data_IF_471010519703
#
_entry.id   IF_471010519703
#
_cell.length_a   1.000
_cell.length_b   1.000
_cell.length_c   1.000
_cell.angle_alpha   90.00
_cell.angle_beta   90.00
_cell.angle_gamma   90.00
#
_symmetry.space_group_name_H-M   'P 1'
#
loop_
_entity.id
_entity.type
_entity.pdbx_description
1 polymer ?
#
# COMPACT_ATOMS: atom_id res chain seq x y z
N UNK A 1 -19.95 -1.66 2.76
CA UNK A 1 -19.62 -2.60 3.87
C UNK A 1 -20.15 -3.86 3.09
N UNK A 2 -19.52 -4.64 2.99
CA UNK A 2 -19.18 -6.06 2.58
C UNK A 2 -18.56 -6.95 3.43
N UNK A 3 -19.24 -7.66 4.10
CA UNK A 3 -18.65 -8.36 5.34
C UNK A 3 -18.00 -9.71 4.22
N UNK A 4 -16.59 -9.89 4.64
CA UNK A 4 -16.24 -10.75 3.99
C UNK A 4 -16.31 -12.32 4.44
N UNK A 5 -17.30 -13.19 4.10
CA UNK A 5 -17.33 -14.59 4.41
C UNK A 5 -15.91 -15.23 3.70
N UNK A 6 -14.89 -15.33 4.39
CA UNK A 6 -14.37 -16.35 3.66
C UNK A 6 -14.60 -18.04 4.44
N UNK A 7 -15.38 -18.94 3.38
CA UNK A 7 -15.26 -19.86 3.29
C UNK A 7 -14.89 -20.44 2.92
N UNK A 8 -14.25 -21.50 3.79
CA UNK A 8 -13.19 -22.83 3.84
C UNK A 8 -14.31 -23.49 3.71
N UNK A 9 -14.04 -24.18 2.11
CA UNK A 9 -15.01 -25.27 1.88
C UNK A 9 -14.34 -26.55 2.37
N UNK A 10 -15.18 -26.60 3.72
CA UNK A 10 -15.16 -28.28 4.44
C UNK A 10 -15.84 -29.08 3.31
N UNK A 11 -14.92 -29.74 2.84
CA UNK A 11 -15.40 -31.42 1.74
C UNK A 11 -15.86 -31.88 2.71
N UNK A 12 -17.03 -31.88 2.78
CA UNK A 12 -18.08 -32.59 3.21
C UNK A 12 -19.13 -32.87 2.35
N UNK A 13 -19.18 -33.46 0.98
CA UNK A 13 -19.88 -33.93 0.45
C UNK A 13 -21.02 -34.65 1.04
N UNK A 14 -22.49 -33.96 2.13
CA UNK A 14 -23.53 -35.02 1.75
C UNK A 14 -23.99 -35.18 0.56
N UNK A 15 -24.30 -36.73 -0.03
CA UNK A 15 -24.87 -36.94 -0.95
C UNK A 15 -25.74 -37.86 -0.10
N UNK A 16 -26.57 -37.63 -0.02
CA UNK A 16 -27.97 -38.63 -0.74
C UNK A 16 -28.49 -39.79 0.22
N UNK A 17 -29.71 -39.47 1.06
CA UNK A 17 -30.22 -40.77 1.54
C UNK A 17 -31.74 -41.47 0.08
N UNK A 18 -31.72 -42.36 0.55
CA UNK A 18 -32.35 -43.41 0.11
C UNK A 18 -31.93 -44.50 -1.00
N UNK A 19 -31.52 -45.36 -0.63
CA UNK A 19 -31.93 -46.88 -0.90
C UNK A 19 -32.08 -47.97 0.31
N UNK A 20 -33.70 -48.72 0.29
CA UNK A 20 -34.16 -49.32 1.14
C UNK A 20 -33.75 -50.93 1.48
N UNK A 21 -33.69 -51.27 2.35
CA UNK A 21 -34.08 -53.13 2.94
C UNK A 21 -32.30 -53.29 3.59
N UNK A 22 -32.80 -54.03 4.78
CA UNK A 22 -32.35 -54.77 5.77
C UNK A 22 -31.25 -54.18 6.67
N UNK A 23 -31.89 -54.11 8.25
CA UNK A 23 -31.49 -54.69 9.43
C UNK A 23 -30.41 -54.28 10.50
N UNK A 24 -31.36 -54.26 11.43
CA UNK A 24 -30.79 -54.57 12.81
C UNK A 24 -30.15 -53.37 13.93
N UNK A 25 -31.00 -52.84 14.55
CA UNK A 25 -30.62 -52.23 15.92
C UNK A 25 -29.14 -52.13 16.85
N UNK A 26 -29.00 -50.90 17.17
CA UNK A 26 -29.32 -50.80 19.25
C UNK A 26 -28.49 -49.18 18.96
N UNK A 27 -29.47 -48.39 19.69
CA UNK A 27 -29.22 -47.26 20.40
C UNK A 27 -28.27 -47.16 21.44
N UNK A 28 -27.79 -46.25 21.04
CA UNK A 28 -27.28 -45.88 22.81
C UNK A 28 -26.83 -43.95 22.44
N UNK A 29 -27.86 -43.56 23.47
CA UNK A 29 -28.43 -42.44 23.10
C UNK A 29 -27.20 -41.65 24.19
N UNK A 30 -25.77 -40.66 23.73
CA UNK A 30 -25.32 -40.09 24.96
C UNK A 30 -26.00 -38.77 24.97
N UNK A 31 -26.77 -38.65 26.14
CA UNK A 31 -27.28 -37.23 27.11
C UNK A 31 -26.26 -36.84 27.94
N UNK A 32 -25.68 -35.32 27.00
CA UNK A 32 -25.02 -34.77 27.94
C UNK A 32 -25.59 -33.37 27.61
N UNK A 33 -26.16 -33.06 28.77
CA UNK A 33 -26.76 -31.96 29.13
C UNK A 33 -26.04 -31.39 30.31
N UNK A 34 -25.16 -30.52 29.79
CA UNK A 34 -24.22 -29.35 30.66
C UNK A 34 -23.53 -28.80 29.77
N UNK A 35 -24.31 -27.13 28.63
CA UNK A 35 -23.62 -26.67 28.49
C UNK A 35 -23.22 -25.61 29.65
N UNK A 36 -22.10 -25.89 30.13
CA UNK A 36 -21.25 -24.67 30.95
C UNK A 36 -20.90 -23.16 30.15
N UNK A 37 -21.61 -22.40 30.37
CA UNK A 37 -21.51 -20.78 30.24
C UNK A 37 -20.37 -20.71 30.50
N UNK A 38 -19.61 -20.11 29.68
CA UNK A 38 -17.81 -19.58 30.11
C UNK A 38 -17.33 -19.81 28.97
N UNK A 39 -17.34 -19.35 28.19
CA UNK A 39 -16.44 -19.89 26.81
C UNK A 39 -16.62 -18.64 25.94
N UNK A 40 -16.92 -17.54 26.43
CA UNK A 40 -16.50 -15.81 25.85
C UNK A 40 -15.13 -16.12 25.55
N UNK A 41 -14.55 -16.62 25.21
CA UNK A 41 -13.14 -16.66 24.86
C UNK A 41 -12.90 -15.47 23.47
N UNK A 42 -12.61 -14.27 23.91
CA UNK A 42 -12.24 -13.29 23.07
C UNK A 42 -11.27 -14.29 21.76
N UNK A 43 -11.15 -14.73 21.01
CA UNK A 43 -9.78 -15.43 20.03
C UNK A 43 -9.43 -14.08 19.06
N UNK A 44 -8.43 -13.26 20.24
CA UNK A 44 -7.91 -12.30 19.96
C UNK A 44 -6.99 -12.70 18.30
N UNK A 45 -6.40 -12.42 17.05
CA UNK A 45 -6.37 -13.07 16.43
C UNK A 45 -4.89 -13.08 16.36
N UNK A 46 -3.98 -13.38 17.08
CA UNK A 46 -2.80 -13.45 17.14
C UNK A 46 -2.04 -14.94 17.06
N UNK A 47 -1.82 -15.23 15.55
CA UNK A 47 -1.48 -16.63 15.34
C UNK A 47 -0.17 -16.32 15.74
N UNK A 48 0.56 -17.51 16.26
CA UNK A 48 2.30 -17.55 17.00
C UNK A 48 3.06 -17.29 15.95
N UNK A 49 2.51 -16.96 14.57
CA UNK A 49 3.96 -16.47 13.23
C UNK A 49 3.44 -15.21 12.83
N UNK A 50 2.10 -14.29 13.52
CA UNK A 50 1.96 -12.85 13.23
C UNK A 50 3.13 -12.50 14.24
N UNK A 51 3.60 -13.09 15.44
CA UNK A 51 3.71 -12.19 16.44
C UNK A 51 5.57 -12.36 16.52
N UNK A 52 5.78 -13.34 15.91
CA UNK A 52 7.34 -13.56 15.30
C UNK A 52 7.65 -12.83 14.04
N UNK A 53 6.80 -12.58 12.70
CA UNK A 53 6.43 -11.31 12.42
C UNK A 53 6.93 -9.96 12.73
N UNK A 54 5.96 -9.75 13.69
CA UNK A 54 5.69 -8.84 14.55
C UNK A 54 7.48 -8.16 15.10
N UNK A 55 8.10 -9.28 15.68
CA UNK A 55 9.13 -8.91 15.90
C UNK A 55 10.44 -8.82 15.22
N UNK A 56 9.99 -8.95 13.94
CA UNK A 56 10.91 -9.54 12.80
C UNK A 56 11.30 -8.14 11.86
N UNK A 57 9.46 -8.00 11.64
CA UNK A 57 9.71 -6.64 11.13
C UNK A 57 8.35 -5.93 11.80
N UNK A 58 8.80 -4.95 12.92
CA UNK A 58 8.15 -4.47 13.66
C UNK A 58 7.31 -3.16 12.99
N UNK A 59 8.21 -2.25 12.15
CA UNK A 59 8.09 -1.57 11.00
C UNK A 59 6.65 -1.58 9.91
N UNK A 60 6.84 -2.73 9.55
CA UNK A 60 5.78 -3.17 8.77
C UNK A 60 4.36 -3.29 10.02
N UNK A 61 3.94 -3.54 10.65
CA UNK A 61 2.87 -3.25 11.46
C UNK A 61 2.51 -2.62 12.24
N UNK A 62 3.42 -0.94 12.14
CA UNK A 62 2.97 0.39 12.83
C UNK A 62 2.44 1.22 11.36
N UNK A 63 2.17 0.73 10.21
CA UNK A 63 2.22 1.12 8.97
C UNK A 63 0.46 2.13 9.64
N UNK A 64 0.18 3.14 8.73
CA UNK A 64 -1.24 3.45 8.43
C UNK A 64 -1.87 3.14 7.33
N UNK A 65 -3.06 2.64 6.93
CA UNK A 65 -3.88 2.59 5.52
C UNK A 65 -3.94 3.41 4.87
N UNK A 66 -4.67 4.46 5.64
CA UNK A 66 -5.04 5.30 5.08
C UNK A 66 -5.04 5.76 3.47
N UNK A 67 -4.06 5.64 2.87
CA UNK A 67 -3.55 6.14 1.16
C UNK A 67 -2.92 4.67 1.03
N UNK A 68 -3.26 3.85 1.27
CA UNK A 68 -2.96 2.09 1.03
C UNK A 68 -1.98 1.78 1.30
N UNK A 69 -1.49 0.31 1.06
CA UNK A 69 0.20 0.08 0.92
C UNK A 69 0.73 -0.50 -0.41
N UNK A 70 1.92 0.13 0.20
CA UNK A 70 2.96 -0.02 -1.39
C UNK A 70 3.76 -1.30 -1.10
N UNK A 71 4.10 -2.50 -1.86
CA UNK A 71 4.65 -3.50 -1.53
C UNK A 71 5.67 -3.50 -2.93
N UNK A 72 6.91 -3.28 -2.24
CA UNK A 72 8.27 -2.84 -3.34
C UNK A 72 8.85 -4.13 -3.09
N UNK A 73 8.90 -4.70 -4.45
CA UNK A 73 9.46 -6.46 -4.53
C UNK A 73 10.69 -5.82 -5.78
N UNK A 74 12.00 -6.85 -4.82
CA UNK A 74 12.62 -7.07 -5.29
C UNK A 74 13.46 -8.77 -5.57
N UNK A 75 14.30 -8.81 -7.03
CA UNK A 75 14.17 -10.49 -7.18
C UNK A 75 15.78 -10.38 -6.94
N UNK A 76 16.25 -11.38 -6.07
CA UNK A 76 17.58 -11.67 -5.93
C UNK A 76 18.13 -12.70 -6.57
N UNK A 77 17.69 -13.42 -7.26
CA UNK A 77 17.98 -14.70 -8.52
C UNK A 77 16.86 -15.31 -8.91
N UNK A 78 17.13 -16.00 -9.94
CA UNK A 78 15.80 -16.39 -10.56
C UNK A 78 14.49 -17.22 -9.24
N UNK A 79 13.41 -16.81 -9.20
CA UNK A 79 12.52 -17.58 -8.37
C UNK A 79 12.72 -16.66 -7.18
N UNK A 80 13.84 -16.08 -6.68
CA UNK A 80 14.40 -15.47 -5.36
C UNK A 80 13.43 -14.09 -5.09
N UNK A 81 12.43 -13.97 -4.50
CA UNK A 81 11.60 -12.67 -4.57
C UNK A 81 11.66 -12.17 -2.95
N UNK A 82 11.91 -10.58 -2.76
CA UNK A 82 11.45 -10.64 -1.50
C UNK A 82 11.20 -9.11 -1.55
N UNK A 83 10.56 -9.32 -0.72
CA UNK A 83 9.21 -7.97 -0.59
C UNK A 83 9.20 -7.15 0.75
N UNK A 84 9.25 -5.80 0.12
CA UNK A 84 9.13 -4.26 1.41
C UNK A 84 8.28 -3.86 1.47
N UNK A 85 7.72 -3.32 2.72
CA UNK A 85 6.50 -2.80 2.82
C UNK A 85 6.20 -1.43 3.39
N UNK A 86 5.61 -0.55 2.29
CA UNK A 86 5.55 0.86 3.03
C UNK A 86 4.03 1.34 2.91
N UNK A 87 3.64 2.16 3.73
CA UNK A 87 2.47 3.42 3.10
C UNK A 87 1.89 3.77 2.22
N UNK A 88 1.63 3.46 1.88
CA UNK A 88 1.29 4.30 0.06
C UNK A 88 1.47 6.47 0.85
N UNK A 89 1.85 6.70 -0.47
CA UNK A 89 2.05 8.42 -0.30
C UNK A 89 2.01 8.90 -1.62
N UNK A 90 1.71 10.21 -1.76
CA UNK A 90 1.34 11.17 -2.83
C UNK A 90 2.96 11.15 -3.10
N UNK A 91 3.81 10.77 -2.80
CA UNK A 91 5.44 11.45 -3.21
C UNK A 91 6.05 10.11 -3.72
N UNK A 92 7.51 10.01 -4.56
CA UNK A 92 8.45 9.09 -4.57
C UNK A 92 8.96 8.60 -3.34
N UNK A 93 9.18 7.51 -3.23
CA UNK A 93 9.99 7.05 -2.18
C UNK A 93 11.01 7.10 -2.43
N UNK A 94 12.17 7.89 -1.49
CA UNK A 94 13.83 7.73 -1.28
C UNK A 94 14.66 6.88 -1.75
N UNK A 95 15.70 6.44 -2.58
CA UNK A 95 16.32 5.69 -2.20
C UNK A 95 17.35 5.34 -1.29
N UNK A 96 17.13 5.50 -0.07
CA UNK A 96 17.31 5.37 1.36
C UNK A 96 16.59 4.82 1.91
N UNK A 97 14.96 5.49 2.01
CA UNK A 97 13.96 4.75 2.35
C UNK A 97 13.55 3.21 1.62
N UNK A 98 13.99 2.92 0.57
CA UNK A 98 14.01 1.80 -0.18
C UNK A 98 14.82 0.65 0.06
N UNK A 99 16.18 1.24 -0.17
CA UNK A 99 17.21 0.74 0.75
C UNK A 99 17.18 0.19 2.02
N UNK A 100 16.72 0.93 3.24
CA UNK A 100 15.88 0.72 4.26
C UNK A 100 14.71 -0.71 3.71
N UNK A 101 14.37 -1.04 3.01
CA UNK A 101 13.38 -2.72 3.54
C UNK A 101 13.93 -3.22 3.60
N UNK A 102 13.50 -4.11 4.52
CA UNK A 102 13.63 -5.58 5.10
C UNK A 102 13.14 -6.50 4.00
N UNK A 103 13.69 -7.09 3.44
CA UNK A 103 13.33 -8.63 2.37
C UNK A 103 12.49 -9.17 3.17
N UNK A 104 11.06 -9.88 3.17
CA UNK A 104 10.33 -10.59 3.65
C UNK A 104 9.86 -11.60 2.44
N UNK A 105 9.96 -12.94 2.79
CA UNK A 105 9.47 -13.95 1.34
C UNK A 105 8.17 -13.67 1.52
N UNK A 106 7.38 -14.35 0.34
CA UNK A 106 6.59 -14.41 -0.21
C UNK A 106 5.05 -14.65 0.73
N UNK A 107 5.26 -15.78 1.58
CA UNK A 107 4.23 -16.03 2.15
C UNK A 107 4.23 -15.42 3.86
N UNK A 108 6.02 -15.02 3.89
CA UNK A 108 5.74 -13.56 5.49
C UNK A 108 5.44 -12.49 5.01
N UNK A 109 5.24 -12.00 3.92
CA UNK A 109 4.47 -10.72 3.40
C UNK A 109 2.87 -11.03 3.25
N UNK A 110 2.53 -12.13 2.79
CA UNK A 110 1.38 -12.58 2.43
C UNK A 110 0.35 -12.45 4.13
N UNK A 111 1.07 -12.78 5.24
CA UNK A 111 0.57 -13.19 6.41
C UNK A 111 0.96 -11.70 7.15
N UNK A 112 1.70 -11.05 7.35
CA UNK A 112 2.13 -9.58 7.43
C UNK A 112 0.57 -8.71 6.55
N UNK A 113 0.22 -8.80 5.33
CA UNK A 113 -0.64 -8.19 4.86
C UNK A 113 -1.97 -8.49 5.48
N UNK A 114 -2.00 -10.03 5.68
CA UNK A 114 -3.53 -10.20 6.58
C UNK A 114 -4.08 -9.57 7.74
N UNK A 115 -2.98 -9.13 8.25
CA UNK A 115 -3.41 -8.58 9.55
C UNK A 115 -4.09 -7.11 9.25
N UNK A 116 -3.74 -6.50 8.03
CA UNK A 116 -4.47 -5.39 7.98
C UNK A 116 -6.01 -5.24 7.50
N UNK A 117 -6.44 -4.66 8.08
CA UNK A 117 -8.32 -4.28 7.69
C UNK A 117 -8.02 -3.47 6.22
N UNK A 118 -8.04 -3.88 4.94
CA UNK A 118 -7.47 -3.08 3.68
C UNK A 118 -8.23 -4.00 3.02
N UNK A 119 -8.56 -3.34 1.77
CA UNK A 119 -9.38 -3.78 0.42
C UNK A 119 -7.85 -3.81 -0.38
N UNK A 120 -7.92 -5.37 -1.16
CA UNK A 120 -6.89 -5.94 -2.17
C UNK A 120 -6.62 -4.71 -3.33
N UNK A 121 -7.59 -4.23 -3.49
CA UNK A 121 -7.28 -2.53 -4.48
C UNK A 121 -6.35 -2.32 -3.86
N UNK A 122 -6.25 -1.60 -2.82
CA UNK A 122 -5.75 -0.67 -1.82
C UNK A 122 -4.19 -0.89 -1.75
N UNK A 123 -3.79 -2.48 -1.81
CA UNK A 123 -2.52 -2.66 -1.89
C UNK A 123 -1.94 -2.45 -2.99
N UNK A 124 -1.03 -1.66 -3.29
CA UNK A 124 -0.01 -1.23 -4.68
C UNK A 124 1.60 -2.11 -4.80
N UNK A 125 1.61 -3.31 -5.89
CA UNK A 125 2.31 -3.99 -5.76
C UNK A 125 3.27 -3.57 -7.12
N UNK A 126 4.35 -2.99 -6.37
CA UNK A 126 5.81 -1.97 -7.50
C UNK A 126 7.01 -3.13 -7.66
N UNK A 127 7.29 -3.67 -8.64
CA UNK A 127 8.50 -4.23 -8.92
C UNK A 127 9.79 -3.09 -8.95
N UNK A 128 10.68 -3.34 -8.04
CA UNK A 128 12.12 -1.87 -7.89
C UNK A 128 13.16 -2.86 -8.26
N UNK A 129 13.68 -2.07 -9.08
CA UNK A 129 15.36 -2.12 -9.50
C UNK A 129 16.00 -2.45 -8.33
N UNK A 130 16.27 -2.92 -7.00
CA UNK A 130 17.21 -3.26 -6.15
C UNK A 130 18.62 -3.00 -6.48
N UNK A 131 19.25 -1.77 -6.15
CA UNK A 131 20.83 -1.67 -6.76
C UNK A 131 21.86 -3.03 -5.98
N UNK A 132 21.46 -3.82 -5.15
CA UNK A 132 21.80 -5.10 -4.70
C UNK A 132 21.90 -6.08 -5.30
N UNK A 133 20.50 -6.06 -6.34
CA UNK A 133 20.53 -7.67 -7.01
C UNK A 133 21.30 -7.39 -8.09
N UNK A 134 21.58 -8.91 -8.47
CA UNK A 134 22.00 -9.30 -9.49
C UNK A 134 21.42 -9.36 -10.82
N UNK A 135 20.36 -9.26 -10.09
CA UNK A 135 18.97 -10.14 -11.17
C UNK A 135 18.30 -8.79 -11.71
N UNK A 136 18.37 -8.35 -13.04
CA UNK A 136 17.72 -7.40 -13.81
C UNK A 136 16.12 -7.61 -14.33
N UNK A 137 15.67 -7.18 -13.97
CA UNK A 137 13.96 -7.03 -14.37
C UNK A 137 13.94 -6.03 -15.04
N UNK A 138 13.55 -6.31 -16.79
CA UNK A 138 13.81 -5.34 -17.84
C UNK A 138 12.05 -4.44 -17.77
N UNK A 139 12.51 -3.36 -17.98
CA UNK A 139 11.19 -3.13 -18.56
C UNK A 139 10.42 -3.12 -19.37
N UNK A 140 10.41 -3.77 -20.38
CA UNK A 140 9.28 -5.02 -20.77
C UNK A 140 8.87 -5.82 -19.79
N UNK A 141 9.21 -6.50 -18.71
CA UNK A 141 8.88 -7.49 -17.76
C UNK A 141 8.08 -6.44 -17.10
N UNK A 142 8.22 -5.43 -16.72
CA UNK A 142 7.58 -4.17 -15.43
C UNK A 142 6.64 -4.26 -16.08
N UNK A 143 6.26 -3.64 -17.58
CA UNK A 143 5.53 -3.66 -18.10
C UNK A 143 4.00 -4.54 -18.82
N UNK A 144 4.67 -6.15 -18.20
CA UNK A 144 3.94 -7.33 -18.74
C UNK A 144 2.99 -7.39 -17.29
N UNK A 145 1.86 -7.66 -18.03
CA UNK A 145 0.39 -7.58 -16.93
C UNK A 145 0.43 -8.57 -16.40
N UNK A 146 1.28 -9.90 -17.25
CA UNK A 146 1.22 -11.76 -16.49
C UNK A 146 1.96 -11.56 -15.14
N UNK A 147 3.47 -10.76 -15.36
CA UNK A 147 4.16 -10.33 -14.73
C UNK A 147 3.48 -9.58 -12.97
N UNK A 148 3.04 -8.63 -13.05
CA UNK A 148 2.45 -8.06 -11.94
C UNK A 148 1.43 -9.18 -11.30
N UNK A 149 0.49 -9.71 -12.15
CA UNK A 149 -0.11 -10.44 -11.72
C UNK A 149 0.29 -12.00 -11.29
N UNK A 150 1.22 -12.31 -11.25
CA UNK A 150 2.04 -13.64 -10.67
C UNK A 150 2.34 -12.90 -9.46
N UNK A 151 3.09 -11.54 -9.27
CA UNK A 151 3.14 -11.52 -8.24
C UNK A 151 2.62 -10.79 -7.13
N UNK A 152 1.03 -10.57 -7.79
CA UNK A 152 0.10 -10.40 -6.64
C UNK A 152 -0.86 -11.42 -6.26
N UNK A 153 -0.75 -12.89 -7.31
CA UNK A 153 -0.77 -13.76 -6.78
C UNK A 153 0.06 -14.74 -5.72
N UNK A 154 1.34 -14.45 -5.88
CA UNK A 154 2.24 -14.91 -4.83
C UNK A 154 2.09 -14.29 -3.26
N UNK A 155 1.24 -12.99 -3.53
CA UNK A 155 0.75 -12.48 -2.23
C UNK A 155 -0.62 -12.71 -1.44
N UNK A 156 -1.03 -13.92 -2.50
CA UNK A 156 -2.54 -14.23 -2.12
C UNK A 156 -3.84 -13.08 -2.28
N UNK A 157 -3.43 -12.10 -3.37
CA UNK A 157 -4.43 -10.59 -3.08
C UNK A 157 -5.18 -11.44 -4.11
N UNK A 158 -6.55 -10.67 -4.47
CA UNK A 158 -7.74 -11.61 -5.59
C UNK A 158 -7.40 -10.50 -6.29
N UNK A 159 -6.89 -10.66 -7.78
CA UNK A 159 -7.22 -10.37 -8.82
C UNK A 159 -8.59 -9.98 -9.63
N UNK A 160 -9.17 -8.82 -9.11
CA UNK A 160 -10.40 -8.42 -10.00
C UNK A 160 -9.83 -8.01 -11.19
N UNK A 161 -10.87 -8.57 -12.40
CA UNK A 161 -10.10 -8.97 -14.01
C UNK A 161 -10.49 -6.94 -14.76
N UNK A 162 -11.56 -6.34 -13.86
CA UNK A 162 -11.51 -5.00 -13.41
C UNK A 162 -10.07 -4.07 -13.36
N UNK A 163 -9.28 -4.59 -12.26
CA UNK A 163 -8.09 -4.12 -11.75
C UNK A 163 -6.76 -3.91 -13.01
N UNK A 164 -6.73 -4.92 -14.13
CA UNK A 164 -6.32 -4.99 -15.36
C UNK A 164 -6.17 -4.20 -15.80
N UNK A 165 -7.41 -3.63 -16.17
CA UNK A 165 -7.80 -2.03 -16.81
C UNK A 165 -7.80 -1.03 -16.13
N UNK A 166 -7.79 -1.30 -14.46
CA UNK A 166 -7.84 -0.16 -14.00
C UNK A 166 -6.09 0.40 -13.62
N UNK A 167 -5.03 -0.27 -14.06
CA UNK A 167 -3.68 -0.45 -13.60
C UNK A 167 -3.33 0.23 -14.68
N UNK A 168 -3.67 -0.01 -16.17
CA UNK A 168 -3.25 1.47 -16.90
C UNK A 168 -4.07 2.95 -16.97
N UNK A 169 -5.14 3.05 -16.24
CA UNK A 169 -5.61 4.35 -15.74
C UNK A 169 -5.27 4.75 -14.64
N UNK A 170 -4.54 3.94 -13.77
CA UNK A 170 -4.38 4.02 -12.25
C UNK A 170 -2.73 4.56 -12.64
N UNK A 171 -1.80 3.86 -13.67
CA UNK A 171 -0.33 4.17 -14.26
C UNK A 171 -0.53 5.85 -14.64
N UNK A 172 -1.69 6.29 -14.77
CA UNK A 172 -2.34 7.59 -15.61
C UNK A 172 -3.05 8.30 -14.42
N UNK A 173 -3.44 7.78 -13.26
CA UNK A 173 -4.07 8.48 -12.13
C UNK A 173 -3.05 9.11 -10.88
N UNK A 174 -2.35 8.71 -11.03
CA UNK A 174 -0.82 8.81 -10.29
C UNK A 174 0.03 10.14 -10.84
N UNK A 175 -0.63 10.73 -12.39
CA UNK A 175 0.67 11.58 -12.67
C UNK A 175 0.29 12.85 -12.90
N UNK A 176 -0.57 13.36 -11.56
CA UNK A 176 -0.29 14.55 -11.95
C UNK A 176 0.85 15.24 -10.75
N UNK A 177 1.73 16.05 -11.43
CA UNK A 177 2.97 16.31 -10.90
C UNK A 177 2.27 17.17 -9.68
N UNK A 178 3.66 16.76 -8.20
CA UNK A 178 3.20 17.49 -7.06
C UNK A 178 2.90 19.11 -7.23
N UNK A 179 1.95 19.96 -6.95
CA UNK A 179 1.24 20.92 -6.75
C UNK A 179 0.58 21.51 -5.50
N UNK A 180 0.52 22.89 -5.56
CA UNK A 180 0.65 23.85 -4.64
C UNK A 180 0.04 25.15 -5.12
N UNK A 181 -1.40 25.21 -4.49
CA UNK A 181 -2.00 26.57 -4.50
C UNK A 181 -1.53 27.42 -3.40
N UNK A 182 -1.22 28.76 -3.99
CA UNK A 182 -0.66 30.30 -3.13
C UNK A 182 -0.86 30.99 -3.75
N UNK A 183 -0.93 32.04 -2.76
CA UNK A 183 -1.92 33.57 -3.11
C UNK A 183 -2.52 33.58 -4.65
N UNK A 184 -3.17 32.69 -4.91
CA UNK A 184 -4.29 32.59 -6.00
C UNK A 184 -3.52 31.79 -7.49
N UNK A 185 -1.90 31.60 -7.25
CA UNK A 185 -1.05 30.59 -8.18
C UNK A 185 -1.25 29.22 -8.03
N UNK A 186 -1.17 28.27 -9.05
CA UNK A 186 -0.69 27.31 -9.04
C UNK A 186 0.93 26.76 -9.40
N UNK A 187 1.16 26.21 -8.71
CA UNK A 187 2.88 26.17 -8.50
C UNK A 187 2.67 24.34 -8.15
N UNK A 188 3.79 23.68 -9.57
CA UNK A 188 3.97 22.63 -10.06
C UNK A 188 5.59 22.13 -9.86
N UNK A 189 5.90 20.79 -8.53
CA UNK A 189 7.23 20.28 -8.71
C UNK A 189 7.74 20.36 -9.89
N UNK A 190 9.39 20.63 -9.82
CA UNK A 190 10.15 20.89 -10.99
C UNK A 190 10.82 19.47 -11.17
N UNK A 191 10.77 18.33 -9.96
CA UNK A 191 11.47 17.40 -8.69
C UNK A 191 13.33 17.84 -8.75
N UNK A 192 13.07 18.93 -8.68
CA UNK A 192 14.19 19.90 -8.45
C UNK A 192 14.44 20.21 -6.91
N UNK A 193 16.00 19.28 -6.65
CA UNK A 193 16.12 19.88 -4.86
C UNK A 193 16.99 21.70 -5.38
N UNK A 194 16.17 22.73 -4.37
CA UNK A 194 16.80 23.99 -4.11
C UNK A 194 18.68 23.74 -3.76
N UNK A 195 19.44 24.52 -4.50
CA UNK A 195 20.95 24.66 -4.39
C UNK A 195 21.49 25.40 -3.55
N UNK A 196 20.26 26.54 -2.74
CA UNK A 196 20.43 27.80 -2.25
C UNK A 196 20.67 27.12 -0.43
N UNK A 197 22.19 26.97 -0.07
CA UNK A 197 22.37 26.86 1.02
C UNK A 197 21.93 28.22 2.53
N UNK A 198 21.86 29.28 2.14
CA UNK A 198 21.74 30.04 3.08
C UNK A 198 20.73 30.51 2.36
N UNK A 199 19.78 30.17 4.09
CA UNK A 199 18.35 31.12 4.20
C UNK A 199 17.85 31.87 5.54
N UNK A 200 17.26 32.57 4.97
CA UNK A 200 17.32 33.11 5.96
C UNK A 200 16.19 32.36 7.06
N UNK A 201 15.68 32.51 8.26
CA UNK A 201 15.44 31.75 8.89
C UNK A 201 14.31 31.77 9.46
N UNK A 202 13.26 32.58 8.48
CA UNK A 202 11.93 33.32 8.42
C UNK A 202 11.11 32.75 7.49
N UNK A 203 10.19 31.95 7.63
CA UNK A 203 9.40 31.01 6.16
C UNK A 203 8.64 32.10 5.98
N UNK A 204 7.67 31.93 4.78
CA UNK A 204 7.15 33.08 4.12
C UNK A 204 5.25 32.41 4.15
N UNK A 205 5.34 31.12 4.23
CA UNK A 205 4.06 30.49 4.32
C UNK A 205 4.20 29.39 5.07
N UNK A 206 3.11 28.32 4.99
CA UNK A 206 3.09 27.20 5.17
C UNK A 206 1.44 26.50 4.58
N UNK A 207 1.86 25.45 3.92
CA UNK A 207 0.58 24.03 3.51
C UNK A 207 -0.28 24.03 4.58
N UNK A 208 -1.90 24.25 4.97
CA UNK A 208 -2.13 23.76 5.64
C UNK A 208 -3.11 23.21 5.68
N UNK A 209 -3.57 22.91 4.16
CA UNK A 209 -4.29 21.43 3.99
C UNK A 209 -4.37 20.55 2.81
N UNK A 210 -4.83 19.68 2.32
CA UNK A 210 -4.40 18.69 1.33
C UNK A 210 -5.68 18.36 0.61
N UNK A 211 -5.86 18.24 -0.74
CA UNK A 211 -6.75 17.63 -1.63
C UNK A 211 -5.99 15.82 -2.11
N UNK A 212 -7.19 15.32 -2.69
CA UNK A 212 -6.71 13.80 -2.58
C UNK A 212 -5.13 14.11 -3.90
N UNK A 213 -4.66 13.21 -4.15
CA UNK A 213 -3.34 13.33 -4.91
C UNK A 213 -3.85 13.69 -6.78
N UNK A 214 -5.03 13.33 -6.85
CA UNK A 214 -5.60 13.49 -8.18
C UNK A 214 -6.23 14.42 -8.19
N UNK A 215 -6.36 15.56 -7.33
CA UNK A 215 -6.98 17.08 -7.31
C UNK A 215 -6.01 18.08 -7.81
N UNK A 216 -6.46 19.00 -8.41
CA UNK A 216 -6.05 19.82 -8.44
C UNK A 216 -5.94 20.95 -7.54
N UNK A 217 -5.52 21.58 -6.50
CA UNK A 217 -5.80 22.61 -5.39
C UNK A 217 -6.06 23.79 -5.92
N UNK A 218 -7.39 23.85 -5.25
CA UNK A 218 -8.36 25.34 -5.53
C UNK A 218 -8.47 26.08 -4.06
N UNK A 219 -8.07 26.03 -2.75
CA UNK A 219 -7.78 26.85 -1.92
C UNK A 219 -6.26 27.35 -1.95
N UNK A 220 -6.11 28.11 -0.99
CA UNK A 220 -4.65 29.11 -1.14
C UNK A 220 -4.22 28.02 0.36
N UNK A 221 -2.70 27.59 -0.04
CA UNK A 221 -2.08 26.63 0.90
C UNK A 221 -2.48 25.61 1.08
N UNK A 222 -3.23 25.15 -0.12
CA UNK A 222 -3.82 23.74 -0.09
C UNK A 222 -2.78 22.84 -1.22
N UNK A 223 -2.33 21.63 -1.07
CA UNK A 223 -1.71 20.98 -2.02
C UNK A 223 -2.29 19.88 -2.34
N UNK A 224 -1.88 19.21 -3.34
CA UNK A 224 -2.08 17.23 -3.52
C UNK A 224 -1.34 16.57 -3.06
N UNK A 225 -0.25 16.85 -2.00
CA UNK A 225 0.86 15.88 -1.52
C UNK A 225 1.29 15.51 -0.27
N UNK A 226 0.28 16.71 0.41
CA UNK A 226 0.52 17.01 1.54
C UNK A 226 0.31 18.51 2.53
N UNK A 227 0.28 18.10 3.60
CA UNK A 227 0.12 19.59 4.71
C UNK A 227 1.28 19.48 5.80
N UNK A 228 1.82 20.85 6.09
CA UNK A 228 2.34 21.20 7.17
C UNK A 228 3.77 21.48 7.15
N UNK A 229 4.10 21.68 5.40
CA UNK A 229 5.00 22.18 5.13
C UNK A 229 4.99 23.53 4.94
N UNK A 230 6.27 24.06 5.42
CA UNK A 230 6.74 25.60 5.37
C UNK A 230 7.34 26.03 3.66
N UNK A 231 7.14 26.71 3.25
CA UNK A 231 7.67 27.32 1.99
C UNK A 231 8.03 28.90 2.00
N UNK A 232 9.15 28.90 1.20
CA UNK A 232 9.82 30.37 1.05
C UNK A 232 9.81 30.91 -0.57
N UNK A 233 9.43 32.37 -0.75
CA UNK A 233 9.48 32.87 -2.54
C UNK A 233 10.80 32.41 -2.96
N UNK A 234 10.96 31.60 -4.25
CA UNK A 234 11.85 31.60 -4.75
C UNK A 234 12.63 32.96 -6.15
N UNK A 235 13.97 32.35 -6.65
CA UNK A 235 14.20 33.29 -7.69
C UNK A 235 12.54 32.62 -8.77
N UNK A 236 12.51 34.17 -9.55
CA UNK A 236 11.80 33.37 -11.08
C UNK A 236 10.36 32.86 -11.09
N UNK A 237 9.97 33.61 -9.91
CA UNK A 237 8.16 32.84 -9.39
C UNK A 237 8.24 31.78 -8.97
N UNK A 238 8.96 30.91 -8.92
CA UNK A 238 8.98 29.83 -8.04
C UNK A 238 8.99 30.26 -6.48
N UNK A 239 8.25 28.68 -5.80
CA UNK A 239 8.50 28.59 -4.53
C UNK A 239 9.17 27.37 -4.08
N UNK A 240 9.79 27.57 -2.94
CA UNK A 240 10.56 26.32 -2.56
C UNK A 240 9.76 25.94 -1.41
N UNK A 241 9.69 24.43 -1.32
CA UNK A 241 9.30 23.91 -0.01
C UNK A 241 9.67 23.16 1.00
N UNK A 242 9.87 23.35 1.90
CA UNK A 242 11.05 22.57 2.95
C UNK A 242 10.05 21.55 3.14
N UNK A 243 10.42 19.82 2.76
CA UNK A 243 9.65 18.50 3.36
C UNK A 243 10.89 17.23 3.36
N UNK A 244 10.79 16.12 3.72
CA UNK A 244 11.72 15.53 4.17
C UNK A 244 13.09 16.04 4.48
N UNK A 245 13.55 17.07 5.52
CA UNK A 245 14.63 18.07 5.59
C UNK A 245 15.26 18.58 4.39
N UNK A 246 14.87 18.95 3.22
CA UNK A 246 15.01 19.13 1.95
C UNK A 246 14.18 20.58 1.73
N UNK A 247 14.50 21.24 0.69
CA UNK A 247 14.02 22.16 -0.40
C UNK A 247 13.81 21.72 -1.64
N UNK A 248 12.92 21.45 -2.00
CA UNK A 248 12.16 21.16 -3.62
C UNK A 248 11.57 22.33 -4.17
N UNK A 249 11.98 22.44 -5.22
CA UNK A 249 11.65 24.23 -6.30
C UNK A 249 9.84 23.65 -7.36
N UNK A 250 9.09 24.42 -6.55
CA UNK A 250 7.74 24.43 -7.85
C UNK A 250 8.14 25.61 -8.39
N UNK A 251 7.65 25.71 -9.69
CA UNK A 251 7.43 26.31 -10.59
C UNK A 251 6.20 27.41 -10.98
N UNK A 252 5.58 28.38 -10.89
CA UNK A 252 4.19 28.54 -11.22
C UNK A 252 4.10 28.46 -13.01
N UNK A 253 3.28 27.86 -13.63
CA UNK A 253 2.99 27.88 -14.60
C UNK A 253 1.27 28.56 -15.04
N UNK A 254 1.52 29.33 -16.10
CA UNK A 254 0.23 30.07 -16.37
C UNK A 254 -0.68 28.43 -17.16
N UNK A 255 -2.09 28.79 -16.77
CA UNK A 255 -3.19 27.93 -17.07
C UNK A 255 -3.00 28.18 -18.58
N UNK A 256 -2.66 27.81 -19.37
CA UNK A 256 -2.89 27.49 -20.80
C UNK A 256 -4.35 27.53 -21.30
N UNK A 257 -5.24 28.35 -21.89
CA UNK A 257 -6.57 28.59 -22.09
C UNK A 257 -6.74 27.35 -22.68
#
# INVERSE_FOLDING_TARGET
MKKKLYRIVCLCSLVSIVLCACGKNTNSEVNVTHISDGLESEYEWNSPEIDKLREKYPEYFELGTFKGLEVYVWQMAEDDYRFGLMQGTNRQKTLEELMALKGASPEEMALILSAFDIDDRDIFVIPWQNPISSYMVTDDMVKDPEYISNLRNMLGLDLDEELMLKQEEADVMYDRIPMVRVDGKLYYDTGKESTIDWRCGNMDGEITSTVDGTEIPTEDNQSNFGSGFNYQYGADDTIEIYMNEKWFVFEYREESE
#
